data_IF_435513076886
#
_entry.id   IF_435513076886
#
_cell.length_a   1.000
_cell.length_b   1.000
_cell.length_c   1.000
_cell.angle_alpha   90.00
_cell.angle_beta   90.00
_cell.angle_gamma   90.00
#
_symmetry.space_group_name_H-M   'P 1'
#
loop_
_entity.id
_entity.type
_entity.pdbx_description
1 polymer ?
#
# COMPACT_ATOMS: atom_id res chain seq x y z
N UNK A 1 54.53 -17.52 19.89
CA UNK A 1 53.31 -16.40 18.22
C UNK A 1 52.41 -17.40 18.41
N UNK A 2 51.23 -16.21 19.46
CA UNK A 2 49.76 -16.21 19.19
C UNK A 2 48.96 -15.29 18.50
N UNK A 3 48.80 -15.99 17.33
CA UNK A 3 47.52 -14.75 16.61
C UNK A 3 46.30 -14.94 17.32
N UNK A 4 46.26 -13.80 17.85
CA UNK A 4 44.85 -13.02 18.17
C UNK A 4 43.86 -12.75 17.12
N UNK A 5 42.67 -13.96 17.37
CA UNK A 5 41.48 -14.00 16.34
C UNK A 5 40.62 -12.79 17.09
N UNK A 6 40.55 -11.82 16.51
CA UNK A 6 39.64 -10.88 16.73
C UNK A 6 38.22 -11.17 16.01
N UNK A 7 37.40 -11.50 17.08
CA UNK A 7 35.82 -11.53 16.41
C UNK A 7 35.03 -10.45 16.21
N UNK A 8 34.70 -10.06 15.06
CA UNK A 8 33.68 -9.14 14.76
C UNK A 8 32.52 -8.58 15.68
N UNK A 9 32.67 -7.82 16.15
CA UNK A 9 31.21 -6.58 16.82
C UNK A 9 30.06 -7.31 16.28
N UNK A 10 28.97 -7.96 16.70
CA UNK A 10 27.55 -7.77 16.81
C UNK A 10 26.90 -6.82 15.80
N UNK A 11 27.01 -6.38 14.91
CA UNK A 11 26.08 -5.28 14.66
C UNK A 11 24.79 -4.62 14.97
N UNK A 12 24.73 -3.76 15.79
CA UNK A 12 23.31 -3.02 17.04
C UNK A 12 22.30 -2.93 16.00
N UNK A 13 21.70 -4.62 16.66
CA UNK A 13 20.45 -4.21 16.23
C UNK A 13 19.60 -2.97 16.63
N UNK A 14 19.14 -2.23 14.95
CA UNK A 14 18.27 -1.52 15.01
C UNK A 14 16.80 -1.33 16.01
N UNK A 15 16.51 -0.73 16.98
CA UNK A 15 15.37 -1.42 17.51
C UNK A 15 14.51 -0.64 16.62
N UNK A 16 13.48 -1.17 16.06
CA UNK A 16 12.79 -0.38 15.24
C UNK A 16 11.75 0.00 16.13
N UNK A 17 11.56 1.47 16.08
CA UNK A 17 10.37 1.95 16.72
C UNK A 17 8.86 1.19 16.27
N UNK A 18 7.99 0.65 16.78
CA UNK A 18 6.71 -0.32 16.21
C UNK A 18 6.02 0.61 15.45
N UNK A 19 5.12 0.80 14.90
CA UNK A 19 4.73 1.88 14.60
C UNK A 19 3.59 1.92 15.43
N UNK A 20 2.67 2.50 16.06
CA UNK A 20 1.22 2.13 16.87
C UNK A 20 0.04 2.64 16.25
N UNK A 21 -0.46 1.64 15.55
CA UNK A 21 -1.98 2.21 15.12
C UNK A 21 -2.97 2.49 16.46
N UNK A 22 -3.77 3.79 16.18
CA UNK A 22 -5.03 4.36 17.30
C UNK A 22 -6.01 3.53 15.95
N UNK A 23 -7.37 3.08 17.33
CA UNK A 23 -8.27 3.02 16.59
C UNK A 23 -9.31 4.39 17.06
N UNK A 24 -9.96 4.92 16.51
CA UNK A 24 -10.27 6.19 16.82
C UNK A 24 -11.58 6.00 16.81
N UNK A 25 -12.45 6.24 18.09
CA UNK A 25 -14.25 5.93 18.04
C UNK A 25 -14.50 7.13 17.25
N UNK A 26 -16.08 6.66 16.64
CA UNK A 26 -16.66 7.48 15.60
C UNK A 26 -17.94 7.46 16.18
N UNK A 27 -18.45 8.72 16.59
CA UNK A 27 -19.91 9.70 17.23
C UNK A 27 -20.98 9.55 16.25
N UNK A 28 -21.78 9.30 16.79
CA UNK A 28 -22.99 9.55 16.08
C UNK A 28 -23.44 10.75 15.65
N UNK A 29 -22.81 11.96 15.81
CA UNK A 29 -23.06 13.29 15.56
C UNK A 29 -21.88 13.44 14.33
N UNK A 30 -21.28 12.38 14.59
CA UNK A 30 -20.41 12.63 12.91
C UNK A 30 -20.36 11.66 11.80
N UNK A 31 -21.48 10.71 12.56
CA UNK A 31 -21.85 10.22 10.69
C UNK A 31 -23.61 10.84 10.76
N UNK A 32 -23.69 10.68 9.31
CA UNK A 32 -25.33 11.03 8.43
C UNK A 32 -26.28 9.56 9.55
N UNK A 33 -27.33 9.87 9.46
CA UNK A 33 -28.13 8.91 10.02
C UNK A 33 -28.88 7.93 8.51
N UNK A 34 -28.75 6.35 9.44
CA UNK A 34 -29.06 5.82 8.99
C UNK A 34 -30.12 5.89 7.58
N UNK A 35 -30.12 5.21 6.97
CA UNK A 35 -30.88 5.20 5.18
C UNK A 35 -32.24 4.29 6.35
N UNK A 36 -33.23 4.25 5.44
CA UNK A 36 -34.64 3.82 5.62
C UNK A 36 -34.40 2.60 4.81
N UNK A 37 -34.07 1.08 5.32
CA UNK A 37 -33.99 -0.09 4.83
C UNK A 37 -34.61 0.14 3.63
N UNK A 38 -36.39 0.03 3.30
CA UNK A 38 -36.89 -0.37 2.25
C UNK A 38 -36.45 0.50 1.42
N UNK A 39 -36.13 1.46 1.57
CA UNK A 39 -35.60 2.61 0.61
C UNK A 39 -34.45 2.25 -0.18
N UNK A 40 -33.55 1.61 0.53
CA UNK A 40 -32.24 1.10 0.02
C UNK A 40 -32.41 0.29 -0.70
N UNK A 41 -32.95 -0.61 -0.35
CA UNK A 41 -33.68 -2.41 -0.79
C UNK A 41 -34.31 -1.89 -2.39
N UNK A 42 -35.04 -0.71 -2.16
CA UNK A 42 -35.69 -0.89 -3.78
C UNK A 42 -35.24 -0.19 -4.83
N UNK A 43 -33.96 0.59 -4.04
CA UNK A 43 -33.03 1.03 -5.03
C UNK A 43 -32.03 0.19 -5.55
N UNK A 44 -31.57 -0.71 -4.85
CA UNK A 44 -30.63 -1.63 -4.84
C UNK A 44 -31.61 -2.84 -5.98
N UNK A 45 -32.86 -3.02 -5.75
CA UNK A 45 -33.47 -3.97 -6.29
C UNK A 45 -33.99 -3.55 -7.45
N UNK A 46 -33.46 -2.15 -7.98
CA UNK A 46 -34.08 -1.84 -9.70
C UNK A 46 -32.82 -1.63 -10.51
N UNK A 47 -32.54 -2.65 -10.91
CA UNK A 47 -30.73 -2.46 -12.17
C UNK A 47 -31.04 -1.62 -13.33
N UNK A 48 -32.47 -1.55 -13.87
CA UNK A 48 -32.13 -0.53 -15.09
C UNK A 48 -32.69 1.03 -14.52
N UNK A 49 -32.51 1.30 -12.84
CA UNK A 49 -32.31 2.77 -12.54
C UNK A 49 -31.22 3.44 -11.80
N UNK A 50 -30.18 2.53 -11.99
CA UNK A 50 -28.49 3.10 -11.70
C UNK A 50 -28.85 3.86 -12.37
N UNK A 51 -29.75 4.42 -13.68
CA UNK A 51 -29.17 6.16 -14.07
C UNK A 51 -29.66 7.40 -13.07
N UNK A 52 -30.51 7.16 -12.37
CA UNK A 52 -30.54 8.11 -11.22
C UNK A 52 -29.31 8.24 -10.27
N UNK A 53 -28.72 9.14 -9.51
CA UNK A 53 -27.93 9.20 -8.37
C UNK A 53 -28.82 8.78 -7.13
N UNK A 54 -28.15 8.06 -6.08
CA UNK A 54 -28.56 7.81 -5.18
C UNK A 54 -29.27 9.02 -4.34
N UNK A 55 -28.69 10.28 -4.54
CA UNK A 55 -28.70 10.98 -3.90
C UNK A 55 -30.57 11.56 -4.12
N UNK A 56 -30.94 11.25 -5.44
CA UNK A 56 -32.57 11.59 -5.84
C UNK A 56 -33.95 10.34 -5.15
N UNK A 57 -32.86 8.83 -5.19
CA UNK A 57 -33.77 8.31 -4.12
C UNK A 57 -33.56 8.06 -2.87
N UNK A 58 -32.75 9.37 -2.46
CA UNK A 58 -32.66 9.49 -0.96
C UNK A 58 -32.06 7.73 -0.29
N UNK A 59 -31.24 7.40 -1.09
CA UNK A 59 -30.79 5.65 -0.86
C UNK A 59 -29.92 5.58 0.03
N UNK A 60 -28.96 6.27 0.91
CA UNK A 60 -28.33 7.03 1.51
C UNK A 60 -27.04 7.07 1.74
N UNK A 61 -26.05 6.78 2.14
CA UNK A 61 -24.99 7.39 2.00
C UNK A 61 -23.67 5.90 2.13
N UNK A 62 -22.73 6.41 2.22
CA UNK A 62 -21.49 4.57 1.81
C UNK A 62 -20.98 5.07 3.69
N UNK A 63 -20.74 3.88 3.83
CA UNK A 63 -20.05 3.35 4.82
C UNK A 63 -18.73 3.08 4.84
N UNK A 64 -17.84 3.32 5.27
CA UNK A 64 -16.64 3.18 5.28
C UNK A 64 -15.75 2.90 6.05
N UNK A 65 -14.48 2.13 6.05
CA UNK A 65 -13.04 2.55 7.40
C UNK A 65 -12.14 3.47 6.85
N UNK A 66 -11.28 3.94 7.29
CA UNK A 66 -10.59 4.97 7.02
C UNK A 66 -9.27 4.92 7.74
N UNK A 67 -8.23 4.80 7.19
CA UNK A 67 -7.31 4.89 7.73
C UNK A 67 -6.21 6.42 7.37
N UNK A 68 -5.78 6.98 8.39
CA UNK A 68 -5.06 8.18 8.16
C UNK A 68 -3.82 7.77 8.20
N UNK A 69 -2.67 7.93 7.65
CA UNK A 69 -1.39 7.06 8.01
C UNK A 69 -0.34 8.06 8.26
N UNK A 70 -0.79 9.38 8.42
CA UNK A 70 -0.17 10.70 9.20
C UNK A 70 -0.50 10.26 10.36
N UNK A 71 -1.82 10.42 11.18
CA UNK A 71 -1.96 10.21 12.31
C UNK A 71 -1.66 8.95 13.22
N UNK A 72 -1.78 7.55 12.03
CA UNK A 72 -1.96 6.63 12.62
C UNK A 72 -3.44 6.31 13.09
N UNK A 73 -4.09 6.43 12.72
CA UNK A 73 -5.60 6.50 12.86
C UNK A 73 -6.50 5.58 12.27
N UNK A 74 -7.06 4.69 12.64
CA UNK A 74 -7.82 3.65 11.66
C UNK A 74 -10.06 3.80 12.87
N UNK A 75 -10.67 4.40 11.47
CA UNK A 75 -12.15 4.91 11.54
C UNK A 75 -13.11 4.36 10.85
N UNK A 76 -14.11 4.60 11.90
CA UNK A 76 -15.33 4.51 10.99
C UNK A 76 -15.79 5.83 10.07
N UNK A 77 -16.42 5.81 8.83
CA UNK A 77 -17.02 6.71 8.37
C UNK A 77 -18.31 6.61 7.35
N UNK A 78 -18.74 7.35 7.76
CA UNK A 78 -20.03 7.56 6.24
C UNK A 78 -19.99 9.01 5.71
N UNK A 79 -20.67 8.48 4.30
CA UNK A 79 -20.51 10.26 3.59
C UNK A 79 -21.60 9.96 3.01
N UNK A 80 -22.40 11.40 2.88
CA UNK A 80 -23.90 11.43 2.87
C UNK A 80 -24.12 11.83 1.83
N UNK A 81 -24.76 11.06 0.87
CA UNK A 81 -25.04 11.31 -0.78
C UNK A 81 -26.15 12.06 -0.70
N UNK A 82 -27.35 12.25 0.27
CA UNK A 82 -28.25 13.09 0.16
C UNK A 82 -27.67 14.78 0.16
N UNK A 83 -26.85 15.29 0.64
CA UNK A 83 -25.83 16.38 0.11
C UNK A 83 -25.57 16.48 -0.93
N UNK A 84 -25.40 17.60 -1.46
CA UNK A 84 -24.95 17.90 -2.74
C UNK A 84 -22.98 17.98 -2.48
N UNK A 85 -22.85 17.27 -3.43
CA UNK A 85 -21.27 16.75 -3.88
C UNK A 85 -20.17 17.83 -3.16
N UNK A 86 -20.80 19.35 -3.13
CA UNK A 86 -19.93 20.41 -3.02
C UNK A 86 -20.09 20.82 -1.49
N UNK A 87 -20.76 20.45 -0.72
CA UNK A 87 -21.17 20.67 0.89
C UNK A 87 -20.94 19.48 1.68
N UNK A 88 -20.06 18.48 0.91
CA UNK A 88 -19.76 17.45 1.90
C UNK A 88 -18.21 17.85 2.71
N UNK A 89 -17.99 17.66 3.63
CA UNK A 89 -16.48 17.57 4.26
C UNK A 89 -16.45 16.27 3.84
N UNK A 90 -15.01 16.41 2.59
CA UNK A 90 -15.02 15.28 2.10
C UNK A 90 -13.47 14.83 2.93
N UNK A 91 -13.54 13.26 3.18
CA UNK A 91 -11.82 12.68 2.62
C UNK A 91 -11.72 12.64 1.15
N UNK A 92 -10.86 13.27 0.99
CA UNK A 92 -10.37 13.64 -0.65
C UNK A 92 -10.45 12.44 -1.31
N UNK A 93 -10.44 13.20 -2.42
CA UNK A 93 -11.09 11.40 -3.32
C UNK A 93 -9.34 10.64 -3.86
N UNK A 94 -8.19 11.54 -3.34
CA UNK A 94 -7.28 10.86 -3.14
C UNK A 94 -6.80 9.89 -2.17
N UNK A 95 -6.84 8.53 -1.91
CA UNK A 95 -6.76 8.16 -1.21
C UNK A 95 -8.10 6.67 -0.84
N UNK A 96 -8.91 6.58 -1.50
CA UNK A 96 -9.06 5.25 -1.86
C UNK A 96 -8.21 4.19 -2.20
N UNK A 97 -8.97 3.58 -1.55
CA UNK A 97 -7.69 1.67 -2.04
C UNK A 97 -8.46 1.21 -2.95
N UNK A 98 -7.48 1.41 -3.88
CA UNK A 98 -7.88 1.44 -5.52
C UNK A 98 -7.03 0.38 -5.76
N UNK A 99 -6.72 -0.66 -5.52
CA UNK A 99 -5.46 -1.82 -5.66
C UNK A 99 -4.88 -1.85 -6.86
N UNK A 100 -4.98 -1.14 -8.03
CA UNK A 100 -4.30 -0.79 -9.56
C UNK A 100 -3.51 0.28 -9.43
N UNK A 101 -2.48 -0.67 -10.04
CA UNK A 101 -1.26 -0.60 -9.91
C UNK A 101 -0.33 -0.08 -9.31
N UNK A 102 -0.58 -0.24 -7.74
CA UNK A 102 0.30 -0.11 -6.57
C UNK A 102 1.01 0.62 -6.46
N UNK A 103 0.64 2.23 -6.84
CA UNK A 103 1.20 3.25 -7.24
C UNK A 103 1.47 4.02 -5.86
N UNK A 104 1.79 5.30 -5.55
CA UNK A 104 2.06 6.26 -4.46
C UNK A 104 1.02 5.07 -3.37
N UNK A 105 1.60 5.08 -2.02
CA UNK A 105 0.75 5.21 -0.84
C UNK A 105 0.26 6.48 -0.57
N UNK A 106 -1.00 6.52 -0.74
CA UNK A 106 -2.03 7.95 -0.12
C UNK A 106 -1.44 8.07 1.41
N UNK A 107 -1.74 9.38 1.75
CA UNK A 107 -1.84 10.17 3.08
C UNK A 107 -2.98 9.43 3.89
N UNK A 108 -3.89 9.34 3.39
CA UNK A 108 -5.24 8.95 3.66
C UNK A 108 -5.79 7.55 2.52
N UNK A 109 -6.10 6.37 3.23
CA UNK A 109 -6.80 5.27 2.43
C UNK A 109 -7.95 5.38 2.95
N UNK A 110 -9.32 4.64 2.36
CA UNK A 110 -9.98 4.36 2.78
C UNK A 110 -10.83 3.19 1.84
N UNK A 111 -11.85 2.35 2.58
CA UNK A 111 -12.23 1.19 1.92
C UNK A 111 -13.59 1.48 2.30
N UNK A 112 -14.60 0.91 1.23
CA UNK A 112 -16.51 1.26 1.04
C UNK A 112 -16.58 -0.17 1.60
N UNK A 113 -17.65 0.17 2.49
CA UNK A 113 -18.11 -1.21 2.55
C UNK A 113 -19.59 -1.40 2.35
N UNK A 114 -19.28 -2.39 1.67
CA UNK A 114 -20.94 -3.08 0.96
C UNK A 114 -21.90 -2.94 1.24
N UNK A 115 -22.67 -2.18 2.21
CA UNK A 115 -23.87 -2.24 3.48
C UNK A 115 -24.99 -1.96 2.23
N UNK A 116 -26.00 -2.42 2.24
CA UNK A 116 -27.42 -2.70 1.87
C UNK A 116 -27.15 -3.37 0.12
N UNK A 117 -26.73 -4.07 -0.11
CA UNK A 117 -26.44 -4.67 -1.39
C UNK A 117 -26.97 -5.78 -1.40
N UNK A 118 -28.05 -6.17 -2.51
CA UNK A 118 -29.07 -7.50 -1.91
C UNK A 118 -28.51 -8.79 -1.93
N UNK A 119 -27.43 -9.21 -3.05
CA UNK A 119 -26.96 -10.37 -3.19
C UNK A 119 -26.33 -11.49 -2.31
N UNK A 120 -26.45 -10.91 -0.93
CA UNK A 120 -25.80 -11.14 0.00
C UNK A 120 -25.66 -10.05 1.07
N UNK A 121 -27.19 -9.84 1.89
CA UNK A 121 -27.25 -8.39 2.26
C UNK A 121 -26.24 -8.09 3.92
N UNK A 122 -25.08 -7.50 3.31
CA UNK A 122 -24.53 -6.82 4.91
C UNK A 122 -25.45 -5.91 4.68
N UNK A 123 -26.09 -5.69 6.19
CA UNK A 123 -27.01 -4.50 6.83
C UNK A 123 -25.97 -3.15 6.77
N UNK A 124 -26.80 -1.65 6.58
CA UNK A 124 -26.09 -0.78 7.11
C UNK A 124 -26.11 -0.84 8.88
N UNK A 125 -24.31 -0.60 9.47
CA UNK A 125 -23.80 -0.62 10.11
C UNK A 125 -24.47 0.32 11.30
N UNK A 126 -24.71 0.08 12.78
CA UNK A 126 -24.67 1.28 13.38
C UNK A 126 -23.76 1.80 13.83
N UNK A 127 -23.05 3.02 14.78
CA UNK A 127 -21.88 3.22 15.01
C UNK A 127 -21.23 2.49 15.93
N UNK A 128 -21.81 2.28 16.67
CA UNK A 128 -20.98 1.13 17.50
C UNK A 128 -20.77 0.10 16.73
N UNK A 129 -22.04 -0.73 16.00
CA UNK A 129 -21.16 -2.10 15.23
C UNK A 129 -19.64 -1.45 13.90
N UNK A 130 -19.74 -0.09 13.34
CA UNK A 130 -19.04 0.55 12.75
C UNK A 130 -17.61 0.64 13.51
N UNK A 131 -17.41 1.33 14.94
CA UNK A 131 -16.54 0.91 15.66
C UNK A 131 -16.17 -0.49 15.84
N UNK A 132 -16.59 -1.41 16.22
CA UNK A 132 -16.49 -2.64 16.61
C UNK A 132 -15.74 -3.34 15.35
N UNK A 133 -16.33 -2.69 14.02
CA UNK A 133 -15.65 -3.31 13.18
C UNK A 133 -14.17 -3.17 12.80
N UNK A 134 -14.10 -1.44 13.04
CA UNK A 134 -12.74 -1.03 13.07
C UNK A 134 -12.23 -1.85 13.70
N UNK A 135 -12.59 -1.98 15.29
CA UNK A 135 -11.61 -2.52 15.88
C UNK A 135 -11.03 -4.05 15.27
N UNK A 136 -11.94 -4.77 14.68
CA UNK A 136 -11.70 -6.09 14.06
C UNK A 136 -10.68 -5.95 13.62
N UNK A 137 -10.96 -4.91 12.21
CA UNK A 137 -9.71 -4.60 11.19
C UNK A 137 -8.63 -4.01 11.54
N UNK A 138 -8.14 -3.57 12.73
CA UNK A 138 -6.91 -2.97 13.42
C UNK A 138 -5.99 -3.51 13.03
N UNK A 139 -5.46 -5.40 13.65
CA UNK A 139 -4.91 -6.04 13.50
C UNK A 139 -4.24 -5.63 11.88
N UNK A 140 -4.98 -5.84 10.77
CA UNK A 140 -4.82 -6.25 9.55
C UNK A 140 -4.37 -4.62 8.84
N UNK A 141 -4.91 -3.39 9.58
CA UNK A 141 -4.48 -2.08 9.71
C UNK A 141 -2.70 -2.08 9.72
N UNK A 142 -2.66 -2.34 11.14
CA UNK A 142 -1.16 -2.35 11.59
C UNK A 142 -0.30 -3.71 11.17
N UNK A 143 -0.54 -4.26 10.55
CA UNK A 143 0.12 -4.92 9.44
C UNK A 143 0.24 -4.18 8.15
N UNK A 144 -0.61 -3.39 7.52
CA UNK A 144 -0.20 -2.63 6.37
C UNK A 144 0.99 -1.53 6.75
N UNK A 145 0.75 -0.63 7.94
CA UNK A 145 1.31 -0.07 8.33
C UNK A 145 2.90 -0.30 8.75
N UNK A 146 2.78 -1.72 9.33
CA UNK A 146 4.55 -2.03 9.72
C UNK A 146 5.19 -2.41 8.35
N UNK A 147 4.40 -2.74 7.62
CA UNK A 147 4.97 -3.06 6.27
C UNK A 147 5.32 -1.92 4.87
N UNK A 148 5.24 -1.21 5.53
CA UNK A 148 5.37 0.08 4.12
C UNK A 148 6.75 0.85 4.73
N UNK A 149 6.93 0.60 2.90
CA UNK A 149 8.36 0.88 2.52
C UNK A 149 8.65 2.31 2.61
N UNK A 150 9.61 2.59 3.25
CA UNK A 150 10.10 4.74 2.68
C UNK A 150 10.64 3.94 1.53
N UNK A 151 10.23 5.67 0.81
CA UNK A 151 10.90 5.95 -0.18
C UNK A 151 12.39 6.68 0.07
N UNK A 152 13.64 6.23 -0.14
CA UNK A 152 14.94 6.53 0.39
C UNK A 152 14.94 8.25 -0.18
N UNK A 153 15.24 9.69 0.71
CA UNK A 153 15.35 10.46 0.21
C UNK A 153 14.08 11.30 -0.43
N UNK A 154 13.01 10.84 0.09
CA UNK A 154 12.20 11.50 0.18
C UNK A 154 10.64 10.98 1.37
N UNK A 155 9.70 11.87 1.83
CA UNK A 155 8.78 11.90 3.11
C UNK A 155 8.01 10.79 2.55
N UNK A 156 7.78 10.33 1.08
CA UNK A 156 6.86 9.25 0.72
C UNK A 156 7.03 7.55 0.88
N UNK A 157 6.11 7.19 0.73
CA UNK A 157 5.78 5.71 1.47
C UNK A 157 6.09 4.60 -0.06
N UNK A 158 5.90 3.54 -0.16
CA UNK A 158 5.31 2.40 -1.18
C UNK A 158 4.91 1.50 -0.56
N UNK A 159 4.46 0.49 -1.23
CA UNK A 159 3.85 -1.15 -0.91
C UNK A 159 4.80 -2.02 -0.71
N UNK A 160 4.81 -2.69 0.43
CA UNK A 160 5.26 -4.10 -0.07
C UNK A 160 4.20 -4.94 -0.16
N UNK A 161 4.81 -6.10 -0.43
CA UNK A 161 3.80 -7.24 -0.86
C UNK A 161 2.61 -7.86 0.46
N UNK A 162 3.38 -7.67 1.34
CA UNK A 162 2.42 -7.63 2.79
C UNK A 162 1.59 -6.78 3.18
N UNK A 163 2.21 -5.28 2.96
CA UNK A 163 1.13 -4.33 3.13
C UNK A 163 -0.22 -4.10 2.10
N UNK A 164 0.36 -4.31 1.05
CA UNK A 164 -0.70 -4.47 -0.07
C UNK A 164 -1.85 -6.14 0.07
N UNK A 165 -0.97 -7.27 0.69
CA UNK A 165 -1.80 -8.45 0.90
C UNK A 165 -3.01 -7.84 2.14
N UNK A 166 -2.38 -7.30 3.35
CA UNK A 166 -3.48 -6.52 4.31
C UNK A 166 -4.35 -5.58 3.73
N UNK A 167 -4.26 -4.98 3.21
CA UNK A 167 -5.37 -3.85 1.97
C UNK A 167 -6.05 -4.74 1.54
N UNK A 168 -5.56 -5.83 0.63
CA UNK A 168 -6.26 -6.87 -0.02
C UNK A 168 -7.48 -7.31 1.05
N UNK A 169 -7.01 -7.82 2.43
CA UNK A 169 -7.67 -8.33 3.57
C UNK A 169 -8.86 -7.49 3.94
N UNK A 170 -8.32 -6.72 4.29
CA UNK A 170 -9.30 -5.27 4.90
C UNK A 170 -10.56 -4.69 3.33
N UNK A 171 -10.19 -4.64 2.10
CA UNK A 171 -11.15 -4.85 1.37
C UNK A 171 -11.88 -5.99 1.06
N UNK A 172 -11.68 -7.36 1.31
CA UNK A 172 -12.49 -8.16 0.98
C UNK A 172 -13.64 -8.29 2.22
N UNK A 173 -13.23 -7.98 3.55
CA UNK A 173 -13.80 -7.88 5.04
C UNK A 173 -14.44 -6.42 5.10
N UNK A 174 -14.62 -5.92 3.66
CA UNK A 174 -15.59 -4.67 3.62
C UNK A 174 -16.61 -5.02 2.19
N UNK A 175 -16.41 -6.24 2.24
CA UNK A 175 -17.51 -6.83 0.92
C UNK A 175 -18.27 -7.40 1.96
N UNK A 176 -19.52 -7.37 1.04
CA UNK A 176 -20.92 -8.33 1.20
C UNK A 176 -20.61 -9.80 1.84
N UNK A 177 -19.58 -10.26 0.99
CA UNK A 177 -19.38 -11.75 1.21
C UNK A 177 -18.37 -11.90 2.52
N UNK A 178 -17.30 -10.87 3.01
CA UNK A 178 -16.73 -10.79 4.06
C UNK A 178 -16.10 -11.91 4.25
N UNK A 179 -14.68 -12.14 3.23
CA UNK A 179 -14.32 -13.14 3.04
C UNK A 179 -13.18 -13.14 3.85
N UNK A 180 -12.78 -14.52 4.66
CA UNK A 180 -11.37 -14.45 5.64
C UNK A 180 -10.18 -13.33 5.12
N UNK A 181 -9.26 -13.26 6.07
CA UNK A 181 -8.15 -12.62 5.83
C UNK A 181 -7.17 -14.25 4.87
N UNK A 182 -6.52 -13.55 4.15
CA UNK A 182 -5.44 -14.98 3.12
C UNK A 182 -4.40 -14.72 3.92
N UNK A 183 -3.67 -13.12 3.96
CA UNK A 183 -2.76 -13.05 4.90
C UNK A 183 -1.48 -12.69 3.25
N UNK A 184 0.00 -12.93 3.48
CA UNK A 184 0.77 -12.97 2.40
C UNK A 184 0.54 -13.44 0.78
N UNK A 185 -0.36 -12.48 0.02
CA UNK A 185 -0.85 -13.34 -1.31
C UNK A 185 0.81 -13.68 -2.31
N UNK A 186 0.69 -14.67 -2.45
CA UNK A 186 1.85 -15.28 -3.46
C UNK A 186 1.81 -14.26 -4.90
N UNK A 187 0.69 -13.55 -5.69
CA UNK A 187 0.90 -12.66 -6.40
C UNK A 187 0.98 -11.52 -6.47
N UNK A 188 1.73 -11.06 -5.31
CA UNK A 188 1.76 -9.92 -5.16
C UNK A 188 3.67 -9.52 -5.11
N UNK A 189 4.77 -9.61 -5.32
CA UNK A 189 5.98 -9.49 -5.69
C UNK A 189 7.00 -8.25 -5.47
N UNK A 190 7.55 -8.46 -4.15
CA UNK A 190 8.64 -7.23 -3.62
C UNK A 190 9.56 -7.40 -4.85
N UNK A 191 10.17 -5.96 -5.36
CA UNK A 191 10.84 -5.67 -6.70
C UNK A 191 12.07 -5.76 -6.11
N UNK A 192 12.50 -6.05 -4.47
CA UNK A 192 13.50 -6.86 -4.11
C UNK A 192 13.75 -8.22 -4.15
N UNK A 193 12.38 -8.52 -4.01
CA UNK A 193 12.49 -10.23 -4.25
C UNK A 193 12.86 -10.96 -5.85
N UNK A 194 12.34 -10.25 -6.73
CA UNK A 194 12.08 -9.95 -8.04
C UNK A 194 13.70 -9.79 -8.86
N UNK A 195 14.09 -8.78 -8.14
CA UNK A 195 15.52 -8.31 -8.64
C UNK A 195 16.56 -9.56 -7.93
N UNK A 196 16.43 -9.96 -6.58
CA UNK A 196 16.81 -11.02 -6.49
C UNK A 196 16.95 -12.70 -7.29
N UNK A 197 15.92 -12.98 -7.53
CA UNK A 197 15.56 -14.00 -8.81
C UNK A 197 16.24 -13.82 -9.70
N UNK A 198 16.58 -12.41 -10.38
CA UNK A 198 16.28 -12.28 -12.16
C UNK A 198 17.78 -10.80 -11.79
N UNK A 199 18.21 -10.65 -11.24
CA UNK A 199 19.28 -9.45 -11.10
C UNK A 199 19.25 -8.68 -12.71
N UNK A 200 19.24 -9.49 -14.14
CA UNK A 200 19.15 -9.12 -15.20
C UNK A 200 18.46 -7.81 -15.45
N UNK A 201 17.33 -7.85 -15.21
CA UNK A 201 16.38 -6.84 -15.23
C UNK A 201 16.42 -5.65 -14.74
N UNK A 202 17.63 -5.68 -13.78
CA UNK A 202 17.97 -4.36 -13.31
C UNK A 202 19.28 -3.65 -14.09
N UNK A 203 18.70 -2.16 -14.85
CA UNK A 203 18.95 -1.62 -15.82
C UNK A 203 20.05 -0.42 -15.20
N UNK A 204 21.21 -0.21 -15.94
CA UNK A 204 22.47 0.48 -15.36
C UNK A 204 21.95 1.84 -15.11
N UNK A 205 20.93 2.37 -16.45
CA UNK A 205 20.45 3.86 -16.54
C UNK A 205 19.78 4.16 -15.30
N UNK A 206 18.95 3.41 -14.46
CA UNK A 206 18.42 3.95 -13.58
C UNK A 206 18.71 4.68 -12.53
N UNK A 207 20.30 4.19 -12.72
CA UNK A 207 20.97 4.89 -11.20
C UNK A 207 21.28 6.61 -11.36
N UNK A 208 20.49 6.96 -12.75
CA UNK A 208 21.06 8.27 -13.56
C UNK A 208 19.82 8.59 -13.55
N UNK A 209 18.10 8.11 -13.41
CA UNK A 209 17.31 8.79 -13.74
C UNK A 209 16.88 9.82 -12.78
N UNK A 210 16.24 11.04 -13.12
CA UNK A 210 15.46 12.12 -12.49
C UNK A 210 14.55 12.02 -11.16
N UNK A 211 13.93 12.04 -10.58
CA UNK A 211 12.43 11.64 -9.44
C UNK A 211 11.35 11.32 -10.40
N UNK A 212 11.85 11.92 -10.98
CA UNK A 212 9.90 12.09 -11.92
C UNK A 212 10.13 11.00 -12.62
N UNK A 213 11.02 10.61 -13.55
CA UNK A 213 11.58 9.05 -14.06
C UNK A 213 11.49 7.92 -13.55
N UNK A 214 12.21 8.14 -12.17
CA UNK A 214 11.80 6.63 -11.18
C UNK A 214 10.49 6.73 -11.31
N UNK A 215 9.84 7.54 -10.69
CA UNK A 215 8.45 7.84 -10.01
C UNK A 215 7.38 6.94 -11.42
N UNK A 216 7.94 7.34 -13.35
CA UNK A 216 7.29 6.68 -14.05
C UNK A 216 7.74 5.49 -14.56
N UNK A 217 8.91 5.07 -14.57
CA UNK A 217 9.55 3.80 -13.93
C UNK A 217 8.62 2.68 -13.27
N UNK A 218 9.18 3.15 -11.67
CA UNK A 218 7.99 2.45 -10.94
C UNK A 218 6.55 2.00 -11.24
N UNK A 219 5.97 2.74 -11.85
CA UNK A 219 4.59 2.79 -12.18
C UNK A 219 4.29 2.15 -13.35
N UNK A 220 5.04 1.76 -14.01
CA UNK A 220 5.48 0.90 -15.95
C UNK A 220 5.76 -0.29 -14.94
N UNK A 221 6.68 -0.72 -13.92
CA UNK A 221 6.75 -2.04 -13.92
C UNK A 221 6.09 -2.92 -12.87
N UNK A 222 5.07 -1.75 -11.87
CA UNK A 222 4.31 -2.60 -11.36
C UNK A 222 3.05 -2.53 -12.01
N UNK A 223 2.83 -2.21 -13.01
CA UNK A 223 1.60 -2.18 -14.13
C UNK A 223 1.77 -3.43 -14.77
N UNK A 224 3.15 -3.78 -15.55
CA UNK A 224 3.68 -4.35 -16.50
C UNK A 224 4.69 -5.90 -16.64
N UNK A 225 5.18 -5.57 -15.38
CA UNK A 225 6.81 -6.03 -15.02
C UNK A 225 6.74 -7.62 -15.02
N UNK A 226 6.16 -7.86 -14.03
CA UNK A 226 6.05 -9.35 -14.20
C UNK A 226 4.82 -9.81 -15.45
N UNK A 227 4.48 -9.15 -16.61
CA UNK A 227 4.03 -9.30 -17.89
C UNK A 227 5.08 -9.57 -18.92
N UNK A 228 6.08 -8.11 -18.96
CA UNK A 228 7.20 -8.03 -20.15
C UNK A 228 8.07 -8.97 -19.86
N UNK A 229 7.98 -9.35 -17.95
CA UNK A 229 9.38 -10.06 -18.06
C UNK A 229 9.19 -11.61 -17.50
N UNK A 230 8.70 -12.36 -17.99
CA UNK A 230 8.37 -13.56 -17.76
C UNK A 230 9.25 -14.18 -17.23
N UNK A 231 10.47 -14.15 -17.76
CA UNK A 231 11.81 -14.37 -16.36
C UNK A 231 11.57 -14.69 -14.89
N UNK A 232 11.35 -13.51 -14.45
CA UNK A 232 11.06 -13.08 -13.71
C UNK A 232 10.05 -14.15 -12.52
N UNK A 233 8.65 -14.15 -13.69
CA UNK A 233 7.90 -15.20 -12.88
C UNK A 233 7.88 -16.71 -13.14
N UNK A 234 9.02 -16.82 -13.77
CA UNK A 234 9.44 -18.23 -14.17
C UNK A 234 10.59 -18.32 -13.04
N UNK A 235 11.53 -17.30 -12.63
CA UNK A 235 12.70 -17.49 -11.58
C UNK A 235 11.98 -17.95 -10.10
N UNK A 236 10.77 -17.06 -10.17
CA UNK A 236 9.29 -17.00 -8.91
C UNK A 236 8.84 -18.07 -8.95
N UNK A 237 8.99 -19.32 -9.68
CA UNK A 237 7.77 -20.54 -9.55
C UNK A 237 6.96 -20.27 -10.00
N UNK A 238 6.53 -18.73 -10.62
CA UNK A 238 5.00 -18.87 -11.21
C UNK A 238 4.85 -19.39 -12.58
N UNK A 239 3.84 -20.08 -12.57
CA UNK A 239 3.01 -21.38 -13.73
C UNK A 239 2.79 -19.84 -15.17
N UNK A 240 2.43 -20.82 -16.34
CA UNK A 240 1.77 -19.68 -17.69
C UNK A 240 0.57 -19.01 -17.49
N UNK A 241 -0.07 -19.86 -16.08
CA UNK A 241 -1.88 -19.99 -15.74
C UNK A 241 -1.95 -19.21 -14.44
N UNK A 242 -0.49 -18.28 -14.26
CA UNK A 242 -0.77 -17.04 -12.80
C UNK A 242 -1.56 -16.12 -13.47
N UNK A 243 -2.25 -15.52 -14.23
CA UNK A 243 -2.21 -14.08 -14.25
C UNK A 243 -2.68 -13.24 -13.37
N UNK A 244 -2.43 -12.10 -13.06
CA UNK A 244 -2.26 -10.78 -12.14
C UNK A 244 -1.65 -10.96 -11.53
N UNK A 245 -0.12 -11.81 -12.14
CA UNK A 245 1.07 -11.74 -10.45
C UNK A 245 1.09 -9.60 -10.67
N UNK A 246 1.57 -9.20 -9.82
CA UNK A 246 2.39 -7.92 -10.03
C UNK A 246 3.53 -7.23 -9.12
N UNK A 247 4.30 -6.53 -9.71
CA UNK A 247 5.42 -5.83 -8.51
C UNK A 247 5.25 -4.99 -7.70
N UNK A 248 5.56 -4.93 -6.81
CA UNK A 248 5.29 -3.72 -5.22
C UNK A 248 6.58 -3.46 -5.00
N UNK A 249 6.33 -2.47 -4.45
CA UNK A 249 7.78 -1.61 -3.57
C UNK A 249 8.77 -1.69 -4.66
N UNK A 250 8.70 -1.01 -6.15
CA UNK A 250 9.17 -0.42 -7.09
C UNK A 250 9.84 0.40 -6.74
N UNK A 251 9.77 1.56 -6.17
CA UNK A 251 9.79 2.78 -6.37
C UNK A 251 10.43 2.79 -5.04
N UNK A 252 10.48 2.75 -4.01
CA UNK A 252 11.48 2.37 -2.77
C UNK A 252 12.60 1.70 -3.39
N UNK A 253 12.33 0.69 -4.05
CA UNK A 253 13.44 0.12 -4.00
C UNK A 253 14.33 0.96 -5.18
N UNK A 254 13.85 0.95 -6.39
CA UNK A 254 14.45 1.76 -7.75
C UNK A 254 15.30 3.27 -6.95
N UNK A 255 15.04 4.10 -6.16
CA UNK A 255 15.28 5.09 -5.17
C UNK A 255 16.75 4.40 -4.49
N UNK A 256 16.54 3.34 -4.06
CA UNK A 256 17.81 2.93 -2.88
C UNK A 256 18.89 2.35 -3.91
N UNK A 257 18.38 2.09 -5.13
CA UNK A 257 19.41 1.41 -5.94
C UNK A 257 20.23 2.87 -6.48
N UNK A 258 19.51 3.79 -6.59
CA UNK A 258 20.37 4.97 -7.72
C UNK A 258 21.11 5.66 -6.40
N UNK A 259 20.60 5.54 -5.13
CA UNK A 259 21.57 6.30 -3.80
C UNK A 259 22.66 5.14 -3.77
N UNK A 260 22.93 3.75 -3.98
CA UNK A 260 23.94 2.94 -3.87
C UNK A 260 24.79 2.89 -4.57
N UNK A 261 24.00 3.05 -5.85
CA UNK A 261 25.43 3.77 -6.81
C UNK A 261 26.01 4.93 -6.59
N UNK A 262 25.63 6.37 -6.36
CA UNK A 262 26.19 7.32 -5.65
C UNK A 262 27.14 7.02 -4.99
N UNK A 263 26.94 6.21 -4.01
CA UNK A 263 27.73 6.13 -2.93
C UNK A 263 28.70 5.48 -3.27
N UNK A 264 28.71 4.13 -4.40
CA UNK A 264 29.89 3.72 -4.95
C UNK A 264 30.60 4.66 -5.81
N UNK A 265 30.38 5.13 -6.30
CA UNK A 265 30.91 6.16 -7.29
C UNK A 265 31.56 7.64 -6.43
N UNK A 266 30.98 7.63 -5.25
CA UNK A 266 31.98 8.34 -4.40
C UNK A 266 32.87 7.77 -3.68
N UNK A 267 32.72 6.54 -3.36
CA UNK A 267 34.39 6.19 -2.59
C UNK A 267 34.60 5.82 -3.22
N UNK A 268 34.70 5.51 -5.46
CA UNK A 268 36.50 5.30 -6.00
C UNK A 268 36.99 6.76 -6.35
N UNK A 269 35.82 7.87 -6.05
CA UNK A 269 36.80 9.31 -6.09
C UNK A 269 37.22 9.32 -5.00
N UNK A 270 36.97 9.06 -4.08
CA UNK A 270 38.12 9.03 -2.94
C UNK A 270 39.10 8.31 -2.15
N UNK A 271 39.49 7.43 -3.55
CA UNK A 271 40.25 6.49 -2.99
C UNK A 271 41.99 7.07 -3.37
N UNK A 272 43.02 7.34 -2.24
CA UNK A 272 43.75 8.06 -2.75
C UNK A 272 44.46 7.00 -3.11
N UNK A 273 45.20 7.72 -4.82
CA UNK A 273 45.87 7.38 -5.61
C UNK A 273 47.23 6.79 -4.92
N UNK A 274 47.03 5.33 -4.61
CA UNK A 274 48.54 5.25 -4.43
C UNK A 274 49.83 5.21 -4.89
N UNK A 275 50.31 6.09 -4.91
CA UNK A 275 51.55 6.83 -5.88
C UNK A 275 51.58 8.14 -5.91
N UNK A 276 52.56 8.63 -5.04
CA UNK A 276 54.05 8.73 -4.80
C UNK A 276 54.27 8.58 -3.38
N UNK A 277 54.90 6.89 -3.58
CA UNK A 277 55.92 6.88 -2.08
C UNK A 277 57.08 6.97 -3.36
N UNK A 278 57.99 8.41 -3.37
CA UNK A 278 58.94 8.31 -3.71
C UNK A 278 59.98 7.45 -3.32
N UNK A 279 60.35 6.89 -4.06
CA UNK A 279 61.95 6.12 -4.11
C UNK A 279 62.87 7.30 -3.54
N UNK A 280 63.07 7.91 -2.88
CA UNK A 280 63.92 8.43 -2.10
C UNK A 280 65.63 7.00 -2.56
N UNK A 281 65.96 7.34 -3.29
CA UNK A 281 67.46 6.65 -3.08
C UNK A 281 68.04 6.97 -2.33
N UNK A 282 68.64 6.42 -1.41
CA UNK A 282 70.06 6.36 -1.16
C UNK A 282 70.85 5.31 -0.53
#
# INVERSE_FOLDING_TARGET
>A
MNRQTSHPEPAASQQSSTVQLTVRETTTAQLPPLPDPETYRTYFANPHDYMHAPQDAKAGHFQQIVLDLRTKDLFFHGEDWRVPREAQSRIPASGLFAPFHWLNVPDIIYWVIDSGIPVAERPYLTVDEGNAFAHQLAPLAQTLLDHLLPVPGTDALDWSAESASAGRDIEAACTRYQHPPKGRRPELVNMSEAVKACPEIVRPEWAHYTDARLDDTAEYLNRCGLHHHPAIAQALGFGPQTPRASLVGTRAWLYQNRRNAQTLLASQLNTPTVGDAEDTHS
#
